data_IF_023597463674
#
_entry.id   IF_023597463674
#
_cell.length_a   1.000
_cell.length_b   1.000
_cell.length_c   1.000
_cell.angle_alpha   90.00
_cell.angle_beta   90.00
_cell.angle_gamma   90.00
#
_symmetry.space_group_name_H-M   'P 1'
#
loop_
_entity.id
_entity.type
_entity.pdbx_description
1 polymer ?
#
# COMPACT_ATOMS: atom_id res chain seq x y z
N UNK A 1 -5.94 -6.11 4.82
CA UNK A 1 -4.92 -5.66 3.72
C UNK A 1 -4.81 -4.33 3.82
N UNK A 2 -3.64 -3.64 4.14
CA UNK A 2 -3.51 -1.94 3.98
C UNK A 2 -3.85 -1.77 2.47
N UNK A 3 -3.84 -0.77 1.55
CA UNK A 3 -3.73 0.01 0.84
C UNK A 3 -2.83 1.33 0.89
N UNK A 4 -2.20 2.15 0.12
CA UNK A 4 -2.38 3.10 0.33
C UNK A 4 -1.70 4.05 -0.91
N UNK A 5 -2.32 5.13 -1.34
CA UNK A 5 -2.94 6.54 -2.40
C UNK A 5 -2.61 7.78 -1.82
N UNK A 6 -2.99 8.36 -3.19
CA UNK A 6 -2.89 10.25 -3.36
C UNK A 6 -4.85 10.70 -2.54
N UNK A 7 -4.83 11.26 -1.26
CA UNK A 7 -5.73 11.69 -1.10
C UNK A 7 -6.59 12.72 -2.21
N UNK A 8 -7.11 12.47 -3.07
CA UNK A 8 -7.71 13.58 -4.13
C UNK A 8 -8.93 14.14 -4.13
N UNK A 9 -9.10 15.77 -4.09
CA UNK A 9 -10.39 16.21 -4.10
C UNK A 9 -11.37 15.78 -5.04
N UNK A 10 -12.86 15.32 -4.94
CA UNK A 10 -13.51 15.26 -6.05
C UNK A 10 -13.95 16.59 -6.66
N UNK A 11 -14.14 17.54 -5.66
CA UNK A 11 -14.85 18.97 -6.49
C UNK A 11 -13.79 19.73 -6.94
N UNK A 12 -12.01 19.91 -6.26
CA UNK A 12 -11.52 20.90 -6.89
C UNK A 12 -10.11 20.05 -7.79
N UNK A 13 -10.09 18.66 -7.51
CA UNK A 13 -8.95 17.96 -8.03
C UNK A 13 -7.70 18.09 -7.32
N UNK A 14 -7.39 18.67 -6.11
CA UNK A 14 -6.50 18.73 -5.07
C UNK A 14 -5.99 17.59 -4.44
N UNK A 15 -4.93 17.22 -4.62
CA UNK A 15 -3.83 16.30 -3.85
C UNK A 15 -3.69 16.61 -2.12
N UNK A 16 -4.83 15.76 -1.44
CA UNK A 16 -4.37 17.15 -0.17
C UNK A 16 -2.91 16.04 0.55
N UNK A 17 -3.08 14.95 0.47
CA UNK A 17 -1.90 14.03 1.44
C UNK A 17 -1.74 12.72 0.91
N UNK A 18 -0.79 12.25 1.29
CA UNK A 18 -1.05 10.77 1.27
C UNK A 18 -1.22 9.99 2.46
N UNK A 19 -2.09 8.95 1.91
CA UNK A 19 -3.01 7.99 3.28
C UNK A 19 -2.92 6.53 2.85
N UNK A 20 -2.30 5.82 4.22
CA UNK A 20 -2.48 4.15 4.33
C UNK A 20 -3.27 4.03 5.55
N UNK A 21 -3.85 2.92 5.13
CA UNK A 21 -4.61 2.51 5.96
C UNK A 21 -5.23 1.20 5.44
N UNK A 22 -5.96 0.65 6.31
CA UNK A 22 -7.02 -0.96 5.43
C UNK A 22 -7.73 -0.75 4.37
N UNK A 23 -7.94 -1.33 3.64
CA UNK A 23 -8.61 -1.46 2.21
C UNK A 23 -10.44 -1.32 3.18
N UNK A 24 -10.71 -0.29 1.97
CA UNK A 24 -12.10 -0.36 3.26
C UNK A 24 -12.44 0.72 3.98
N UNK A 25 -11.82 0.81 4.87
CA UNK A 25 -11.39 1.95 6.08
C UNK A 25 -11.80 3.19 5.43
N UNK A 26 -12.79 4.24 6.66
CA UNK A 26 -12.82 5.50 6.23
C UNK A 26 -11.95 6.02 6.25
N UNK A 27 -11.51 7.02 5.71
CA UNK A 27 -10.75 8.15 4.98
C UNK A 27 -10.21 9.09 6.46
N UNK A 28 -9.58 9.05 7.03
CA UNK A 28 -9.28 9.87 8.85
C UNK A 28 -7.90 10.08 8.66
N UNK A 29 -8.05 11.15 9.42
CA UNK A 29 -6.26 11.91 9.90
C UNK A 29 -5.67 10.57 10.30
N UNK A 30 -5.93 8.96 11.04
CA UNK A 30 -5.49 8.27 11.69
C UNK A 30 -4.54 7.59 10.66
N UNK A 31 -4.37 7.31 8.98
CA UNK A 31 -3.89 6.99 7.93
C UNK A 31 -2.98 8.26 7.51
N UNK A 32 -2.64 8.93 7.73
CA UNK A 32 -1.87 10.31 7.07
C UNK A 32 -0.60 10.13 7.79
N UNK A 33 0.29 10.11 7.23
CA UNK A 33 1.94 10.12 7.02
C UNK A 33 2.34 11.31 6.70
N UNK A 34 3.53 11.61 7.40
CA UNK A 34 2.97 12.12 8.85
C UNK A 34 1.40 12.74 9.15
N UNK A 35 1.47 12.68 10.60
CA UNK A 35 0.36 12.79 11.19
C UNK A 35 -0.01 14.48 11.32
N UNK A 36 -0.67 15.17 11.24
CA UNK A 36 -0.82 16.44 11.42
C UNK A 36 -0.78 16.78 12.91
N UNK A 37 -0.15 17.75 13.59
CA UNK A 37 -0.31 18.10 15.10
C UNK A 37 -1.57 18.66 15.30
N UNK A 38 -2.56 18.05 16.60
CA UNK A 38 -3.75 18.98 16.72
C UNK A 38 -4.76 18.20 16.04
N UNK A 39 -5.18 17.61 15.25
CA UNK A 39 -5.97 16.44 14.37
C UNK A 39 -6.28 15.22 15.29
N UNK A 40 -7.96 15.49 15.45
CA UNK A 40 -8.35 14.46 15.75
C UNK A 40 -8.13 13.37 14.42
N UNK A 41 -7.40 12.29 14.98
CA UNK A 41 -7.20 10.66 14.03
C UNK A 41 -8.18 9.92 13.68
N UNK A 42 -9.72 10.07 14.42
CA UNK A 42 -10.61 9.52 13.74
C UNK A 42 -11.80 10.64 12.98
N UNK A 43 -11.31 11.96 13.28
CA UNK A 43 -11.62 13.09 11.86
C UNK A 43 -11.47 12.57 10.77
N UNK A 44 -12.73 12.70 9.82
CA UNK A 44 -12.63 12.26 8.26
C UNK A 44 -11.74 13.73 7.66
N UNK A 45 -10.88 13.11 6.75
CA UNK A 45 -9.59 14.02 5.66
C UNK A 45 -10.61 15.00 4.73
N UNK A 46 -10.74 15.66 4.97
CA UNK A 46 -10.86 16.89 3.90
C UNK A 46 -10.11 17.84 2.98
N UNK A 47 -10.53 18.36 1.93
CA UNK A 47 -9.55 18.71 1.08
C UNK A 47 -8.78 20.08 1.54
N UNK A 48 -7.74 19.89 1.48
CA UNK A 48 -6.85 20.93 2.41
C UNK A 48 -7.68 22.65 1.53
N UNK A 49 -8.14 22.64 0.40
CA UNK A 49 -7.90 23.88 -0.43
C UNK A 49 -9.76 24.19 -0.48
N UNK A 50 -10.17 23.29 -0.62
CA UNK A 50 -11.62 23.97 -0.75
C UNK A 50 -12.67 23.31 0.23
N UNK A 51 -11.99 22.25 1.38
CA UNK A 51 -12.94 21.18 2.19
C UNK A 51 -13.96 20.55 1.75
N UNK A 52 -13.78 20.16 0.29
CA UNK A 52 -14.60 19.08 -0.23
C UNK A 52 -14.27 17.57 0.32
N UNK A 53 -15.15 16.65 -0.54
CA UNK A 53 -14.95 15.48 0.09
C UNK A 53 -13.50 15.14 -1.22
N UNK A 54 -13.06 13.68 -0.53
CA UNK A 54 -11.76 13.21 -1.20
C UNK A 54 -12.07 11.70 -1.02
N UNK A 55 -11.14 11.43 -1.97
CA UNK A 55 -11.24 9.62 -2.21
C UNK A 55 -9.67 9.44 -2.55
N UNK A 56 -9.56 7.98 -2.69
CA UNK A 56 -8.09 7.30 -2.38
C UNK A 56 -8.00 7.28 -4.08
N UNK A 57 -7.08 7.43 -4.42
CA UNK A 57 -6.72 8.05 -6.25
C UNK A 57 -5.27 7.24 -5.87
N UNK A 58 -5.42 6.06 -7.40
CA UNK A 58 -4.18 5.01 -7.15
C UNK A 58 -3.93 4.34 -5.82
N UNK A 59 -5.33 3.53 -5.21
CA UNK A 59 -4.96 2.93 -4.24
C UNK A 59 -4.22 1.84 -4.68
N UNK A 60 -3.18 1.33 -4.48
CA UNK A 60 -2.13 0.35 -4.14
C UNK A 60 -1.89 -0.43 -2.86
N UNK A 61 -1.71 -1.57 -3.39
CA UNK A 61 -1.02 -2.51 -1.87
C UNK A 61 -0.46 -2.52 -1.18
N UNK A 62 -0.26 -1.53 0.06
CA UNK A 62 1.34 -2.10 0.44
C UNK A 62 1.89 -3.12 0.87
N UNK A 63 2.70 -3.31 0.45
CA UNK A 63 3.26 -4.86 0.23
C UNK A 63 4.08 -5.10 2.08
N UNK A 64 3.58 -5.53 2.31
CA UNK A 64 3.94 -6.27 3.55
C UNK A 64 5.45 -6.76 3.67
N UNK A 65 6.49 -6.26 4.02
CA UNK A 65 8.13 -6.45 4.33
C UNK A 65 7.89 -7.43 4.67
N UNK A 66 7.24 -8.51 5.68
CA UNK A 66 7.11 -9.65 5.91
C UNK A 66 6.69 -10.79 4.65
N UNK A 67 5.86 -10.38 3.70
CA UNK A 67 4.91 -11.24 2.54
C UNK A 67 5.89 -11.08 1.66
N UNK A 68 6.76 -9.81 1.30
CA UNK A 68 7.55 -9.93 0.35
C UNK A 68 9.17 -10.65 0.97
N UNK A 69 9.47 -10.49 1.72
CA UNK A 69 10.30 -11.71 2.37
C UNK A 69 10.21 -13.26 1.90
N UNK A 70 8.84 -13.81 2.66
CA UNK A 70 8.27 -14.90 2.08
C UNK A 70 8.25 -14.81 1.32
N UNK A 71 7.81 -14.49 -0.07
CA UNK A 71 7.68 -14.80 -0.86
C UNK A 71 9.43 -15.01 -1.77
N UNK A 72 10.14 -14.23 -1.29
CA UNK A 72 11.31 -14.36 -1.79
C UNK A 72 12.20 -15.58 -1.36
N UNK A 73 11.80 -15.78 0.10
CA UNK A 73 12.39 -17.23 0.59
C UNK A 73 11.27 -18.19 -0.24
N UNK A 74 10.79 -18.50 -0.56
CA UNK A 74 9.41 -19.89 -1.25
C UNK A 74 10.37 -19.44 -2.77
N UNK A 75 10.62 -18.55 -3.18
CA UNK A 75 11.26 -18.32 -4.93
C UNK A 75 12.96 -19.16 -4.53
N UNK A 76 13.13 -19.11 -3.75
CA UNK A 76 14.95 -19.33 -3.87
C UNK A 76 14.75 -21.13 -3.35
N UNK A 77 13.70 -21.36 -2.46
CA UNK A 77 13.50 -22.86 -2.15
C UNK A 77 12.98 -23.44 -3.13
N UNK A 78 12.27 -22.94 -4.22
CA UNK A 78 11.83 -24.11 -5.57
C UNK A 78 13.07 -23.88 -6.57
N UNK A 79 13.92 -22.88 -6.77
CA UNK A 79 15.41 -22.62 -7.30
C UNK A 79 16.71 -24.06 -6.66
N UNK A 80 16.41 -23.74 -5.36
CA UNK A 80 17.08 -25.06 -4.98
C UNK A 80 16.37 -26.49 -5.27
N UNK A 81 15.41 -26.82 -5.33
CA UNK A 81 14.90 -27.94 -5.76
C UNK A 81 15.06 -28.11 -7.20
N UNK A 82 14.90 -27.03 -7.98
CA UNK A 82 15.27 -27.52 -9.55
C UNK A 82 16.46 -27.50 -10.24
N UNK A 83 17.48 -27.09 -9.15
CA UNK A 83 18.95 -27.15 -9.54
C UNK A 83 19.32 -28.53 -9.69
N UNK A 84 19.16 -30.08 -9.22
CA UNK A 84 19.62 -31.07 -9.22
C UNK A 84 19.06 -31.61 -10.20
N UNK A 85 18.02 -31.34 -11.02
CA UNK A 85 17.04 -31.93 -11.82
C UNK A 85 17.65 -32.00 -13.13
N UNK A 86 18.30 -30.28 -13.51
CA UNK A 86 19.12 -30.01 -14.23
C UNK A 86 20.56 -30.57 -15.10
N UNK A 87 21.37 -31.23 -13.88
CA UNK A 87 22.33 -32.19 -13.53
C UNK A 87 22.03 -33.58 -14.75
N UNK A 88 21.41 -34.21 -14.35
CA UNK A 88 20.91 -35.55 -14.61
C UNK A 88 20.27 -35.76 -16.20
N UNK A 89 20.16 -34.52 -16.63
CA UNK A 89 19.41 -34.53 -18.28
C UNK A 89 20.46 -34.36 -18.98
N UNK A 90 21.80 -33.96 -19.09
CA UNK A 90 22.90 -33.56 -19.86
C UNK A 90 23.91 -35.16 -20.56
N UNK A 91 23.57 -36.27 -19.44
CA UNK A 91 24.46 -37.25 -20.43
C UNK A 91 23.38 -38.40 -20.97
N UNK A 92 23.16 -38.13 -21.65
CA UNK A 92 22.77 -39.14 -23.01
C UNK A 92 23.10 -38.75 -24.54
#
# INVERSE_FOLDING_TARGET
>A
MLVTGDLKCLHCGHITARWVGPKGAPLTFAGLRPLPPGTDPAAPVRCGRCQGPVYLDDATPVASSYRLRRIQRLRQQLAAFDAPRRKRGRAA
#
